data_IF_873064757027
#
_entry.id   IF_873064757027
#
_cell.length_a   1.000
_cell.length_b   1.000
_cell.length_c   1.000
_cell.angle_alpha   90.00
_cell.angle_beta   90.00
_cell.angle_gamma   90.00
#
_symmetry.space_group_name_H-M   'P 1'
#
loop_
_entity.id
_entity.type
_entity.pdbx_description
1 polymer ?
#
# COMPACT_ATOMS: atom_id res chain seq x y z
N UNK A 1 14.13 -3.01 -8.99
CA UNK A 1 13.51 -1.98 -8.51
C UNK A 1 13.65 -1.46 -9.51
N UNK A 2 12.73 -0.35 -10.02
CA UNK A 2 12.43 0.83 -10.36
C UNK A 2 11.89 2.21 -9.30
N UNK A 3 12.99 3.00 -9.30
CA UNK A 3 12.91 3.84 -8.57
C UNK A 3 12.08 5.40 -9.96
N UNK A 4 10.96 5.74 -9.03
CA UNK A 4 10.28 6.91 -10.02
C UNK A 4 9.79 8.04 -8.89
N UNK A 5 10.31 9.50 -9.17
CA UNK A 5 9.57 10.40 -8.48
C UNK A 5 8.31 10.77 -9.59
N UNK A 6 6.97 10.52 -9.44
CA UNK A 6 6.01 11.17 -9.78
C UNK A 6 5.11 11.66 -9.36
N UNK A 7 4.15 12.82 -9.78
CA UNK A 7 3.15 13.09 -8.96
C UNK A 7 1.86 12.41 -8.40
N UNK A 8 1.13 12.35 -7.60
CA UNK A 8 -0.16 11.31 -7.79
C UNK A 8 -1.03 11.15 -8.46
N UNK A 9 -1.41 12.40 -9.70
CA UNK A 9 -2.03 12.23 -11.05
C UNK A 9 -1.38 10.87 -11.93
N UNK A 10 0.08 11.46 -12.06
CA UNK A 10 0.41 10.48 -12.86
C UNK A 10 0.74 8.81 -12.27
N UNK A 11 0.95 8.47 -10.98
CA UNK A 11 0.58 7.53 -10.04
C UNK A 11 -0.60 6.79 -10.83
N UNK A 12 -1.95 7.76 -9.96
CA UNK A 12 -3.20 7.19 -10.53
C UNK A 12 -3.62 6.45 -12.07
N UNK A 13 -2.71 7.55 -12.97
CA UNK A 13 -2.96 7.03 -14.31
C UNK A 13 -2.17 5.66 -14.17
N UNK A 14 -0.92 5.26 -14.21
CA UNK A 14 -0.02 4.40 -14.28
C UNK A 14 -0.71 2.88 -13.57
N UNK A 15 -1.43 3.01 -12.16
CA UNK A 15 -2.20 2.16 -11.43
C UNK A 15 -3.42 1.87 -12.13
N UNK A 16 -4.28 3.03 -12.73
CA UNK A 16 -5.59 2.08 -13.57
C UNK A 16 -5.14 1.75 -15.29
N UNK A 17 -4.40 2.57 -15.94
CA UNK A 17 -3.99 1.96 -16.98
C UNK A 17 -3.25 0.87 -17.23
N UNK A 18 -2.35 0.48 -15.87
CA UNK A 18 -0.99 -0.80 -16.11
C UNK A 18 -1.87 -1.83 -15.35
N UNK A 19 -3.35 -1.72 -14.62
CA UNK A 19 -4.21 -2.56 -13.84
C UNK A 19 -2.56 -3.19 -12.75
N UNK A 20 -2.42 -2.08 -12.14
CA UNK A 20 -1.63 -2.34 -11.15
C UNK A 20 -2.04 -2.35 -9.59
N UNK A 21 -1.41 -3.28 -8.72
CA UNK A 21 -1.68 -3.36 -7.43
C UNK A 21 -1.03 -2.63 -6.84
N UNK A 22 -1.08 -1.95 -5.45
CA UNK A 22 -0.49 -1.09 -4.54
C UNK A 22 0.26 -1.99 -3.56
N UNK A 23 0.79 -1.83 -2.99
CA UNK A 23 1.96 -2.84 -1.54
C UNK A 23 2.52 -1.46 -1.18
N UNK A 24 2.15 -0.86 0.38
CA UNK A 24 2.39 -0.19 1.45
C UNK A 24 3.63 -1.01 1.93
N UNK A 25 4.98 0.24 2.18
CA UNK A 25 6.49 -0.40 2.97
C UNK A 25 6.29 0.58 3.71
N UNK A 26 6.06 -0.08 5.25
CA UNK A 26 5.82 0.50 6.19
C UNK A 26 4.24 0.43 7.01
N UNK A 27 4.09 0.42 8.02
CA UNK A 27 2.68 0.18 8.79
C UNK A 27 2.50 1.27 10.08
N UNK A 28 3.55 2.14 9.75
CA UNK A 28 3.52 3.50 10.98
C UNK A 28 2.71 4.73 10.50
N UNK A 29 2.61 5.40 11.26
CA UNK A 29 1.92 6.54 10.92
C UNK A 29 1.66 7.11 9.72
N UNK A 30 2.92 7.16 8.90
CA UNK A 30 2.59 7.80 7.36
C UNK A 30 1.87 6.83 6.40
N UNK A 31 2.06 5.54 6.67
CA UNK A 31 1.63 4.43 6.25
C UNK A 31 -0.02 4.17 6.54
N UNK A 32 -0.73 4.78 8.21
CA UNK A 32 -1.69 4.62 8.07
C UNK A 32 -2.57 5.90 8.37
N UNK A 33 -2.07 7.21 8.11
CA UNK A 33 -2.56 8.31 8.45
C UNK A 33 -2.57 9.31 6.67
N UNK A 34 -1.74 9.51 6.64
CA UNK A 34 -1.17 10.54 5.32
C UNK A 34 -1.43 9.64 4.26
N UNK A 35 -0.63 8.73 4.18
CA UNK A 35 -0.84 8.37 2.59
C UNK A 35 -2.17 7.55 2.19
N UNK A 36 -3.28 7.01 2.94
CA UNK A 36 -4.31 6.66 2.98
C UNK A 36 -4.76 7.71 3.07
N UNK A 37 -4.88 8.86 3.27
CA UNK A 37 -5.58 10.05 2.92
C UNK A 37 -5.52 10.23 1.64
N UNK A 38 -4.13 10.62 1.36
CA UNK A 38 -3.69 10.88 -0.67
C UNK A 38 -4.46 9.67 -1.21
N UNK A 39 -4.11 8.40 -0.88
CA UNK A 39 -4.86 7.12 -1.68
C UNK A 39 -6.47 7.48 -1.79
N UNK A 40 -7.18 7.69 -0.37
CA UNK A 40 -8.66 7.87 -0.82
C UNK A 40 -8.63 8.43 -1.67
N UNK A 41 -8.28 9.98 -1.75
CA UNK A 41 -8.47 11.68 -2.68
C UNK A 41 -8.35 10.75 -4.50
N UNK A 42 -7.76 10.08 -4.52
CA UNK A 42 -7.06 10.04 -5.74
C UNK A 42 -8.01 7.97 -6.45
N UNK A 43 -9.01 7.90 -5.46
CA UNK A 43 -9.72 6.78 -5.46
C UNK A 43 -8.98 5.36 -5.60
N UNK A 44 -7.41 5.54 -4.97
CA UNK A 44 -6.48 4.08 -5.11
C UNK A 44 -6.40 3.16 -3.83
N UNK A 45 -7.21 3.57 -2.61
CA UNK A 45 -7.74 2.80 -1.80
C UNK A 45 -7.52 1.52 -2.10
N UNK A 46 -8.75 1.27 -3.12
CA UNK A 46 -8.75 0.09 -3.80
C UNK A 46 -7.85 -0.44 -3.91
N UNK A 47 -6.83 -0.02 -4.56
CA UNK A 47 -5.79 -1.10 -5.00
C UNK A 47 -4.91 -1.58 -3.90
N UNK A 48 -4.96 -1.63 -2.89
CA UNK A 48 -4.05 -1.34 -1.87
C UNK A 48 -4.01 -3.05 -1.78
N UNK A 49 -3.14 -3.99 -2.13
CA UNK A 49 -2.93 -5.31 -2.15
C UNK A 49 -2.93 -5.29 -0.28
N UNK A 50 -1.80 -4.98 0.03
CA UNK A 50 -1.08 -5.37 1.22
C UNK A 50 -0.34 -4.06 2.18
N UNK A 51 0.05 -4.19 3.55
CA UNK A 51 1.07 -3.53 3.57
C UNK A 51 2.43 -4.47 4.60
N UNK A 52 3.61 -4.07 3.80
CA UNK A 52 4.83 -4.85 4.39
C UNK A 52 5.36 -4.00 5.52
N UNK A 53 6.22 -4.44 6.56
CA UNK A 53 6.14 -3.94 7.66
C UNK A 53 7.60 -4.52 8.51
N UNK A 54 8.88 -4.38 8.77
CA UNK A 54 10.05 -4.97 9.14
C UNK A 54 9.66 -5.52 10.61
N UNK A 55 9.24 -4.75 11.11
CA UNK A 55 7.88 -5.41 12.77
C UNK A 55 7.39 -6.30 12.63
N UNK A 56 8.35 -7.68 12.94
CA UNK A 56 7.48 -8.63 13.18
C UNK A 56 6.50 -9.14 13.78
N UNK A 57 6.01 -7.99 14.89
CA UNK A 57 5.16 -8.17 16.16
C UNK A 57 4.06 -7.75 15.10
N UNK A 58 3.85 -7.39 14.13
CA UNK A 58 2.84 -6.68 13.17
C UNK A 58 2.18 -7.48 12.24
N UNK A 59 3.26 -8.89 11.56
CA UNK A 59 2.67 -9.61 10.75
C UNK A 59 1.55 -10.50 11.40
N UNK A 60 0.71 -10.70 9.66
CA UNK A 60 -0.31 -11.56 10.41
C UNK A 60 -1.56 -10.48 11.04
N UNK A 61 -0.95 -9.56 11.58
CA UNK A 61 -2.49 -8.21 11.50
C UNK A 61 -3.17 -7.60 10.75
N UNK A 62 -3.90 -7.23 10.65
CA UNK A 62 -5.06 -6.13 9.69
C UNK A 62 -4.65 -4.39 10.18
N UNK A 63 -4.67 -3.56 9.10
CA UNK A 63 -4.92 -2.73 9.42
C UNK A 63 -6.47 -1.91 8.91
N UNK A 64 -7.43 -1.60 9.41
CA UNK A 64 -8.92 -1.35 9.25
C UNK A 64 -8.41 0.49 8.87
N UNK A 65 -8.90 0.49 7.41
CA UNK A 65 -8.63 2.18 6.92
C UNK A 65 -9.87 2.12 6.38
N UNK A 66 -10.98 3.47 6.33
CA UNK A 66 -12.09 4.08 5.78
C UNK A 66 -12.90 2.57 5.63
N UNK A 67 -13.00 1.48 6.44
CA UNK A 67 -13.95 0.57 6.20
C UNK A 67 -13.56 -0.38 5.56
N UNK A 68 -12.23 -0.45 4.90
CA UNK A 68 -11.39 -1.43 4.42
C UNK A 68 -10.53 -1.98 5.59
N UNK A 69 -9.92 -3.54 5.45
CA UNK A 69 -9.26 -4.52 6.15
C UNK A 69 -7.68 -4.74 5.28
N UNK A 70 -6.57 -4.23 5.33
CA UNK A 70 -5.66 -4.71 4.68
C UNK A 70 -4.25 -5.36 6.11
N UNK A 71 -4.32 -6.48 4.92
CA UNK A 71 -3.18 -7.82 6.15
C UNK A 71 -1.91 -6.99 5.86
N UNK A 72 -1.44 -7.17 7.06
CA UNK A 72 0.54 -6.89 7.26
C UNK A 72 1.24 -7.93 7.04
N UNK A 73 2.12 -8.24 6.04
CA UNK A 73 3.35 -9.11 5.97
C UNK A 73 4.42 -8.92 6.08
N UNK A 74 5.24 -9.99 5.82
CA UNK A 74 6.98 -9.79 5.87
C UNK A 74 7.21 -9.69 4.33
N UNK A 75 8.69 -8.46 4.96
CA UNK A 75 9.39 -8.02 3.08
C UNK A 75 9.09 -9.63 2.37
N UNK A 76 10.07 -10.64 3.25
CA UNK A 76 10.13 -11.87 1.89
C UNK A 76 8.33 -12.16 1.66
N UNK A 77 7.38 -11.69 1.68
CA UNK A 77 5.87 -12.07 1.28
C UNK A 77 6.16 -12.48 -0.23
N UNK A 78 6.98 -11.67 -1.25
CA UNK A 78 6.57 -12.00 -2.82
C UNK A 78 7.85 -13.27 -2.77
N UNK A 79 8.56 -13.65 -2.17
CA UNK A 79 9.61 -14.62 -2.32
C UNK A 79 9.18 -15.73 -2.97
N UNK A 80 7.95 -16.24 -2.72
CA UNK A 80 7.23 -17.43 -2.85
C UNK A 80 6.59 -17.59 -4.43
N UNK A 81 6.66 -16.58 -4.92
CA UNK A 81 6.10 -16.79 -6.69
C UNK A 81 7.08 -16.83 -7.18
#
# INVERSE_FOLDING_TARGET
>A
MKLQCCSFDELNKKIRDGNHEIVMFGAGVLGQVTMPQILLKYDLLPFIRCYLDNDKTKWGSRIELFGKSFPVNSPSFFRKM
#
